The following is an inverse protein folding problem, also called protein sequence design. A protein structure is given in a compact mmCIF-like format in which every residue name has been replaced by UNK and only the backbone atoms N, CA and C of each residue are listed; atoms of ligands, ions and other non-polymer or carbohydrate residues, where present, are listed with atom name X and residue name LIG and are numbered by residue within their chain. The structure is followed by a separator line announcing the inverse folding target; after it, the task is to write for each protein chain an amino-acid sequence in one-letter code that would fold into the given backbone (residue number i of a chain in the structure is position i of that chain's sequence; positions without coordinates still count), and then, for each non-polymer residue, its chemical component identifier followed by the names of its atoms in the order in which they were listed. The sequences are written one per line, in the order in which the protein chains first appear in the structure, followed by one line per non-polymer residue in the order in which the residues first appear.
data_IF_829934570513
#
_entry.id   IF_829934570513
#
_cell.length_a   1.000
_cell.length_b   1.000
_cell.length_c   1.000
_cell.angle_alpha   90.00
_cell.angle_beta   90.00
_cell.angle_gamma   90.00
#
_symmetry.space_group_name_H-M   'P 1'
#
loop_
_entity.id
_entity.type
_entity.pdbx_description
1 polymer ?
#
# COMPACT_ATOMS: atom_id res chain seq x y z
N UNK A 1 41.89 0.59 -32.14
CA UNK A 1 41.43 1.85 -30.80
C UNK A 1 41.69 1.48 -29.57
N UNK A 2 42.57 0.96 -28.62
CA UNK A 2 42.32 1.40 -27.63
C UNK A 2 41.27 1.91 -26.25
N UNK A 3 41.44 3.20 -27.06
CA UNK A 3 40.70 4.68 -25.67
C UNK A 3 39.24 3.86 -26.21
N UNK A 4 38.45 3.74 -27.13
CA UNK A 4 37.13 3.32 -27.31
C UNK A 4 36.50 2.04 -25.80
N UNK A 5 37.96 1.32 -25.61
CA UNK A 5 36.97 0.16 -24.60
C UNK A 5 37.22 0.99 -23.04
N UNK A 6 38.14 1.77 -22.70
CA UNK A 6 38.18 2.40 -21.55
C UNK A 6 36.83 3.40 -21.21
N UNK A 7 36.38 4.54 -22.64
CA UNK A 7 35.41 5.35 -22.14
C UNK A 7 34.13 4.07 -22.25
N UNK A 8 33.68 3.11 -22.78
CA UNK A 8 33.15 2.14 -22.67
C UNK A 8 32.74 1.30 -21.61
N UNK A 9 33.62 0.87 -20.75
CA UNK A 9 34.00 0.74 -19.28
C UNK A 9 33.71 1.80 -18.27
N UNK A 10 33.97 2.81 -18.19
CA UNK A 10 33.94 4.07 -17.62
C UNK A 10 31.98 4.57 -17.76
N UNK A 11 31.74 4.56 -18.94
CA UNK A 11 29.79 4.47 -19.19
C UNK A 11 29.28 3.50 -18.35
N UNK A 12 29.72 2.10 -18.25
CA UNK A 12 29.06 1.74 -18.29
C UNK A 12 29.17 1.18 -16.68
N UNK A 13 30.71 1.48 -15.96
CA UNK A 13 30.31 1.59 -14.58
C UNK A 13 29.63 3.11 -13.86
N UNK A 14 29.22 3.93 -14.30
CA UNK A 14 28.99 4.92 -14.12
C UNK A 14 27.22 5.09 -14.02
N UNK A 15 27.17 4.22 -15.27
CA UNK A 15 25.46 3.82 -15.37
C UNK A 15 24.89 2.77 -14.19
N UNK A 16 26.05 1.83 -13.85
CA UNK A 16 25.63 0.78 -13.09
C UNK A 16 25.56 1.25 -11.60
N UNK A 17 26.38 2.26 -11.37
CA UNK A 17 26.38 2.96 -10.03
C UNK A 17 25.34 3.58 -9.71
N UNK A 18 24.66 4.56 -10.92
CA UNK A 18 23.56 5.63 -11.07
C UNK A 18 22.35 4.40 -11.03
N UNK A 19 22.18 3.53 -11.08
CA UNK A 19 20.83 2.45 -11.15
C UNK A 19 20.86 1.77 -9.54
N UNK A 20 21.96 1.47 -9.38
CA UNK A 20 22.43 0.63 -7.81
C UNK A 20 21.72 2.19 -6.86
N UNK A 21 22.16 3.57 -7.46
CA UNK A 21 22.13 4.27 -6.09
C UNK A 21 20.62 4.48 -6.29
N UNK A 22 19.39 4.65 -7.72
CA UNK A 22 18.43 4.71 -7.75
C UNK A 22 17.74 4.14 -7.27
N UNK A 23 17.42 2.55 -7.21
CA UNK A 23 17.43 1.11 -6.18
C UNK A 23 17.13 1.54 -5.08
N UNK A 24 18.67 1.83 -4.08
CA UNK A 24 19.06 1.97 -3.04
C UNK A 24 18.12 3.43 -2.12
N UNK A 25 17.95 4.85 -3.02
CA UNK A 25 17.19 5.39 -2.50
C UNK A 25 15.86 4.96 -2.42
N UNK A 26 15.18 4.66 -3.82
CA UNK A 26 13.47 4.33 -3.84
C UNK A 26 13.47 2.91 -2.43
N UNK A 27 14.28 2.21 -1.94
CA UNK A 27 14.07 0.92 -1.03
C UNK A 27 14.03 1.78 0.17
N UNK A 28 15.13 2.57 0.10
CA UNK A 28 14.77 3.54 1.95
C UNK A 28 13.60 4.65 1.58
N UNK A 29 12.88 4.99 1.09
CA UNK A 29 12.04 5.93 0.61
C UNK A 29 10.81 4.65 1.08
N UNK A 30 10.73 3.86 0.65
CA UNK A 30 9.74 3.06 0.86
C UNK A 30 9.82 2.33 2.25
N UNK A 31 10.96 1.89 2.64
CA UNK A 31 11.13 1.42 4.36
C UNK A 31 10.69 2.89 4.96
N UNK A 32 11.11 4.01 4.84
CA UNK A 32 10.82 5.65 5.52
C UNK A 32 9.25 5.41 5.15
N UNK A 33 9.01 5.38 4.42
CA UNK A 33 7.30 5.35 4.18
C UNK A 33 6.46 4.38 4.91
N UNK A 34 6.84 3.24 5.05
CA UNK A 34 6.58 1.91 5.92
C UNK A 34 6.54 2.16 7.44
N UNK A 35 7.71 2.84 8.15
CA UNK A 35 7.67 3.33 9.07
C UNK A 35 6.85 4.51 10.06
N UNK A 36 6.92 5.70 8.67
CA UNK A 36 6.06 6.32 9.13
C UNK A 36 4.55 6.12 9.33
N UNK A 37 4.31 4.96 8.75
CA UNK A 37 2.66 4.99 8.47
C UNK A 37 2.55 4.12 9.58
N UNK A 38 3.33 3.38 10.07
CA UNK A 38 3.47 3.05 11.57
C UNK A 38 3.17 4.29 12.75
N UNK A 39 3.69 4.76 12.67
CA UNK A 39 4.28 6.06 13.49
C UNK A 39 2.98 6.91 13.71
N UNK A 40 2.73 7.67 12.08
CA UNK A 40 1.38 8.51 11.73
C UNK A 40 0.75 8.24 10.53
N UNK A 41 -0.53 7.55 11.09
CA UNK A 41 -1.09 7.24 9.52
C UNK A 41 -1.98 8.33 9.28
N UNK A 42 -1.65 9.19 9.58
CA UNK A 42 -2.87 10.69 8.90
C UNK A 42 -2.17 10.77 7.93
N UNK A 43 -0.56 11.18 7.45
CA UNK A 43 -0.02 11.46 6.28
C UNK A 43 -0.35 10.46 4.94
N UNK A 44 -0.83 9.45 5.65
CA UNK A 44 -0.89 8.19 4.55
C UNK A 44 -2.67 8.51 4.01
N UNK A 45 -3.59 8.62 5.15
CA UNK A 45 -5.11 9.48 4.99
C UNK A 45 -5.39 10.29 4.60
N UNK A 46 -4.33 11.07 4.56
CA UNK A 46 -4.29 12.66 3.94
C UNK A 46 -3.93 12.35 2.64
N UNK A 47 -3.15 11.54 2.38
CA UNK A 47 -2.46 11.52 0.75
C UNK A 47 -3.70 10.52 -0.32
N UNK A 48 -4.16 9.73 0.70
CA UNK A 48 -5.37 8.85 -0.25
C UNK A 48 -6.62 9.57 -0.04
N UNK A 49 -7.04 10.53 0.80
CA UNK A 49 -8.40 11.48 0.61
C UNK A 49 -8.13 12.31 -0.25
N UNK A 50 -7.03 12.99 -0.56
CA UNK A 50 -6.45 13.78 -1.43
C UNK A 50 -6.63 13.16 -3.07
N UNK A 51 -6.35 11.89 -3.31
CA UNK A 51 -6.47 11.35 -4.30
C UNK A 51 -8.02 10.88 -4.60
N UNK A 52 -8.47 10.73 -3.65
CA UNK A 52 -10.23 9.78 -3.70
C UNK A 52 -11.43 11.03 -4.31
N UNK A 53 -10.95 12.00 -3.90
CA UNK A 53 -11.85 13.29 -3.84
C UNK A 53 -12.60 12.99 -3.23
N UNK A 54 -14.16 13.69 -2.85
CA UNK A 54 -14.98 13.87 -2.27
C UNK A 54 -15.41 12.36 -1.63
N UNK A 55 -15.38 12.12 -0.16
CA UNK A 55 -15.31 10.51 0.39
C UNK A 55 -16.83 10.80 0.96
N UNK A 56 -17.97 10.35 -0.37
CA UNK A 56 -19.11 9.57 0.12
C UNK A 56 -18.83 8.63 0.24
N UNK A 57 -19.95 8.09 1.90
CA UNK A 57 -20.20 6.92 2.15
C UNK A 57 -20.58 5.81 0.67
N UNK A 58 -19.68 4.82 0.47
CA UNK A 58 -20.14 3.61 -0.47
C UNK A 58 -21.93 3.68 -0.28
N UNK A 59 -22.56 3.74 -1.42
CA UNK A 59 -23.74 3.40 -1.54
C UNK A 59 -24.60 2.64 -1.13
N UNK A 60 -23.75 1.81 -1.15
CA UNK A 60 -23.59 -0.17 -0.71
C UNK A 60 -22.34 -0.82 -0.48
N UNK A 61 -22.28 -1.74 0.43
CA UNK A 61 -21.06 -2.42 0.63
C UNK A 61 -21.63 -3.80 1.03
N UNK A 62 -20.59 -4.53 0.68
CA UNK A 62 -20.82 -5.98 0.02
C UNK A 62 -19.55 -7.12 0.84
N UNK A 63 -20.29 -7.66 2.08
CA UNK A 63 -18.74 -8.27 2.98
C UNK A 63 -18.62 -9.30 2.19
N UNK A 64 -18.93 -9.92 1.40
CA UNK A 64 -18.99 -11.21 0.72
C UNK A 64 -20.42 -12.42 0.82
N UNK A 65 -20.71 -12.00 1.61
CA UNK A 65 -22.38 -12.75 2.00
C UNK A 65 -23.50 -12.01 1.92
N UNK A 66 -23.25 -10.49 3.32
CA UNK A 66 -24.45 -10.07 2.78
C UNK A 66 -24.17 -8.51 1.98
N UNK A 67 -25.24 -8.19 1.77
CA UNK A 67 -25.54 -6.80 0.84
C UNK A 67 -25.96 -5.40 2.49
N UNK A 68 -25.61 -4.58 2.51
CA UNK A 68 -25.39 -3.31 2.98
C UNK A 68 -25.98 -2.10 2.39
N UNK A 69 -27.05 -1.42 2.50
CA UNK A 69 -27.62 -0.68 1.45
C UNK A 69 -28.11 0.50 2.54
N UNK A 70 -28.02 0.78 3.96
CA UNK A 70 -28.37 1.48 4.86
C UNK A 70 -26.64 2.56 5.27
N UNK A 71 -26.69 3.72 5.59
CA UNK A 71 -25.54 3.97 5.89
C UNK A 71 -25.18 3.87 7.19
N UNK A 72 -25.84 3.41 8.25
CA UNK A 72 -25.86 3.21 9.35
C UNK A 72 -24.82 1.55 9.24
N UNK A 73 -25.59 0.79 9.15
CA UNK A 73 -25.56 -0.62 8.48
C UNK A 73 -23.90 -0.64 7.82
N UNK A 74 -23.69 -0.07 6.74
CA UNK A 74 -22.45 0.20 5.97
C UNK A 74 -21.35 0.83 6.76
N UNK A 75 -21.28 1.34 7.77
CA UNK A 75 -20.44 2.20 8.29
C UNK A 75 -20.28 0.90 9.69
N UNK A 76 -21.35 0.22 10.08
CA UNK A 76 -20.94 -0.41 10.90
C UNK A 76 -20.70 -2.07 10.77
N UNK A 77 -20.99 -2.42 9.37
CA UNK A 77 -20.10 -3.80 8.71
C UNK A 77 -18.71 -3.37 8.21
N UNK A 78 -18.35 -1.96 8.18
CA UNK A 78 -17.13 -1.73 7.85
C UNK A 78 -16.38 -1.65 9.16
N UNK A 79 -16.96 -1.57 9.79
CA UNK A 79 -15.93 -1.35 11.25
C UNK A 79 -15.70 -2.86 12.08
N UNK A 80 -16.95 -3.50 11.53
CA UNK A 80 -16.56 -4.83 11.97
C UNK A 80 -15.36 -5.90 10.88
N UNK A 81 -15.37 -5.47 9.65
CA UNK A 81 -14.73 -6.12 8.98
C UNK A 81 -13.13 -5.50 9.10
N UNK A 82 -13.26 -4.14 9.61
CA UNK A 82 -11.82 -3.12 9.49
C UNK A 82 -11.27 -3.80 10.95
N UNK A 83 -11.83 -3.76 11.98
CA UNK A 83 -11.71 -4.43 12.96
C UNK A 83 -10.83 -5.67 13.17
N UNK A 84 -11.98 -7.26 12.43
CA UNK A 84 -11.55 -8.63 12.39
C UNK A 84 -10.22 -8.62 11.69
N UNK A 85 -10.10 -7.36 10.75
CA UNK A 85 -8.70 -7.66 9.93
C UNK A 85 -7.01 -7.04 10.33
N UNK A 86 -7.39 -5.99 11.52
CA UNK A 86 -6.47 -5.69 12.36
C UNK A 86 -6.21 -6.84 13.58
N UNK A 87 -5.15 -7.52 13.17
CA UNK A 87 -4.98 -8.20 14.04
C UNK A 87 -3.87 -7.29 15.14
N UNK A 88 -4.21 -7.07 16.43
CA UNK A 88 -3.24 -6.69 17.71
C UNK A 88 -1.91 -7.45 16.93
N UNK A 89 -0.82 -5.95 17.71
CA UNK A 89 0.57 -6.07 17.32
C UNK A 89 1.46 -6.96 17.50
N UNK A 90 0.81 -8.58 17.38
CA UNK A 90 1.60 -9.87 17.98
C UNK A 90 1.37 -10.90 17.10
N UNK A 91 2.61 -11.07 15.96
CA UNK A 91 2.91 -12.36 15.08
C UNK A 91 1.54 -12.26 14.14
N UNK A 92 2.14 -11.60 12.97
CA UNK A 92 1.90 -12.22 11.52
C UNK A 92 2.58 -12.55 10.91
N UNK A 93 1.82 -14.11 10.57
CA UNK A 93 2.35 -14.96 9.65
C UNK A 93 2.32 -14.80 8.07
N UNK A 94 3.37 -15.00 7.57
CA UNK A 94 3.07 -14.61 5.91
C UNK A 94 1.98 -14.87 5.31
N UNK A 95 1.64 -16.19 5.31
CA UNK A 95 0.07 -16.75 5.06
C UNK A 95 -0.83 -15.43 5.60
N UNK A 96 -0.90 -15.04 6.53
CA UNK A 96 -1.95 -14.12 6.83
C UNK A 96 -2.12 -12.67 6.42
N UNK A 97 -1.00 -12.36 5.82
CA UNK A 97 -1.27 -11.09 5.36
C UNK A 97 -1.80 -11.39 3.85
N UNK A 98 -1.53 -12.17 3.13
CA UNK A 98 -1.58 -12.40 1.62
C UNK A 98 -3.58 -12.70 1.70
N UNK A 99 -3.89 -13.29 2.87
CA UNK A 99 -5.83 -13.59 2.96
C UNK A 99 -6.21 -11.99 3.31
N UNK A 100 -5.70 -11.52 4.35
CA UNK A 100 -6.01 -9.95 4.75
C UNK A 100 -6.13 -8.64 3.26
N UNK A 101 -4.99 -9.17 2.63
CA UNK A 101 -4.83 -8.10 1.52
C UNK A 101 -6.02 -8.98 0.27
N UNK A 102 -6.60 -10.04 0.12
CA UNK A 102 -7.45 -10.66 -0.49
C UNK A 102 -8.81 -9.82 0.05
N UNK A 103 -9.15 -10.14 1.59
CA UNK A 103 -10.02 -9.52 2.27
C UNK A 103 -10.30 -8.46 1.38
N UNK A 104 -9.95 -7.64 2.30
CA UNK A 104 -10.09 -6.18 2.06
C UNK A 104 -10.27 -5.80 0.52
N UNK A 105 -9.62 -6.43 -0.57
CA UNK A 105 -9.97 -5.97 -1.48
C UNK A 105 -11.24 -6.14 -2.63
N UNK A 106 -11.41 -7.68 -2.15
CA UNK A 106 -13.09 -7.91 -2.15
C UNK A 106 -14.21 -6.99 -1.35
N UNK A 107 -14.02 -6.12 -0.46
CA UNK A 107 -14.64 -5.93 0.20
C UNK A 107 -15.13 -4.67 0.20
N UNK A 108 -13.50 -3.63 -0.47
CA UNK A 108 -13.82 -2.25 -1.02
C UNK A 108 -13.59 -1.71 -2.14
N UNK A 109 -13.46 -2.64 -3.55
CA UNK A 109 -13.22 -2.21 -4.44
C UNK A 109 -13.75 -3.24 -5.59
N UNK A 110 -14.94 -3.70 -5.69
CA UNK A 110 -15.79 -4.17 -6.61
C UNK A 110 -16.71 -2.98 -7.15
N UNK A 111 -16.14 -2.91 -8.78
CA UNK A 111 -17.17 -2.05 -9.44
C UNK A 111 -17.91 -3.05 -10.07
#
# INVERSE_FOLDING_TARGET
MPGSLRFYEDFSRVRKLAKQQISTAYKRYINDIQDNIKLDPRALWQYINMKKGKSCIPRQLFDGVERFDEPQAIVDAFANIFSRNFLPSGEINNSDAFSLYNSLHLAAFRN
#
